data_IF_559866987763
#
_entry.id   IF_559866987763
#
_cell.length_a   1.000
_cell.length_b   1.000
_cell.length_c   1.000
_cell.angle_alpha   90.00
_cell.angle_beta   90.00
_cell.angle_gamma   90.00
#
_symmetry.space_group_name_H-M   'P 1'
#
loop_
_entity.id
_entity.type
_entity.pdbx_description
1 polymer ?
#
# COMPACT_ATOMS: atom_id res chain seq x y z
N UNK A 1 0.88 -13.09 1.99
CA UNK A 1 1.37 -11.59 1.50
C UNK A 1 0.47 -10.47 2.05
N UNK A 2 1.92 -9.66 2.19
CA UNK A 2 1.30 -8.19 2.94
C UNK A 2 1.30 -7.25 2.86
N UNK A 3 0.46 -6.17 3.05
CA UNK A 3 0.76 -4.39 2.50
C UNK A 3 1.29 -4.37 1.51
N UNK A 4 2.91 -4.58 2.19
CA UNK A 4 4.22 -3.90 1.70
C UNK A 4 3.87 -4.78 0.16
N UNK A 5 3.71 -5.86 -0.13
CA UNK A 5 3.82 -6.60 -1.52
C UNK A 5 2.39 -6.17 -2.32
N UNK A 6 1.27 -5.83 -1.82
CA UNK A 6 0.18 -5.19 -2.52
C UNK A 6 1.05 -4.01 -3.02
N UNK A 7 1.23 -2.81 -2.16
CA UNK A 7 1.90 -1.99 -2.50
C UNK A 7 2.83 -1.58 -3.65
N UNK A 8 3.96 -2.49 -3.46
CA UNK A 8 4.66 -2.88 -4.53
C UNK A 8 4.36 -3.28 -5.81
N UNK A 9 2.84 -4.07 -5.83
CA UNK A 9 2.50 -4.63 -7.41
C UNK A 9 1.66 -3.51 -7.67
N UNK A 10 0.84 -2.68 -7.06
CA UNK A 10 0.53 -1.43 -7.47
C UNK A 10 0.89 -0.47 -7.87
N UNK A 11 2.39 -0.01 -7.32
CA UNK A 11 3.53 1.06 -7.93
C UNK A 11 4.25 -0.05 -9.09
N UNK A 12 4.35 -1.01 -9.32
CA UNK A 12 4.81 -1.53 -10.51
C UNK A 12 4.00 -1.58 -11.61
N UNK A 13 2.77 -1.76 -11.58
CA UNK A 13 2.02 -2.04 -12.62
C UNK A 13 1.51 -0.07 -13.06
N UNK A 14 1.45 0.63 -12.36
CA UNK A 14 1.44 2.01 -12.46
C UNK A 14 2.49 2.58 -12.93
N UNK A 15 3.59 2.31 -12.87
CA UNK A 15 5.45 2.87 -13.16
C UNK A 15 5.81 3.67 -12.38
N UNK A 16 5.07 3.65 -10.94
CA UNK A 16 5.31 4.74 -10.27
C UNK A 16 6.41 4.55 -9.19
N UNK A 17 6.99 5.46 -8.62
CA UNK A 17 8.20 5.22 -8.16
C UNK A 17 7.43 5.73 -5.99
N UNK A 18 8.08 5.06 -5.27
CA UNK A 18 7.77 5.92 -3.55
C UNK A 18 7.66 7.12 -3.11
N UNK A 19 8.34 8.19 -4.21
CA UNK A 19 8.14 9.86 -3.78
C UNK A 19 6.34 9.93 -4.87
N UNK A 20 6.46 9.32 -5.93
CA UNK A 20 4.63 9.11 -6.24
C UNK A 20 4.17 9.02 -5.79
N UNK A 21 3.91 7.82 -5.38
CA UNK A 21 2.89 7.40 -4.30
C UNK A 21 2.64 8.43 -3.07
N UNK A 22 3.51 8.69 -2.48
CA UNK A 22 3.54 9.29 -1.50
C UNK A 22 2.74 10.75 -1.93
N UNK A 23 3.16 11.64 -3.25
CA UNK A 23 2.25 12.33 -3.83
C UNK A 23 1.25 12.33 -4.05
N UNK A 24 0.84 11.18 -4.12
CA UNK A 24 -0.95 10.61 -4.66
C UNK A 24 -1.86 10.52 -3.36
N UNK A 25 -1.13 10.03 -2.44
CA UNK A 25 -1.16 9.14 -1.07
C UNK A 25 -1.84 10.26 -0.16
N UNK A 26 -1.21 11.69 -0.34
CA UNK A 26 -1.39 12.59 0.51
C UNK A 26 -0.34 12.26 1.60
N UNK A 27 0.83 11.96 1.87
CA UNK A 27 1.52 11.73 2.73
C UNK A 27 3.32 11.58 2.37
N UNK A 28 3.83 11.36 3.37
CA UNK A 28 5.29 11.79 3.28
C UNK A 28 6.03 10.14 2.09
N UNK A 29 7.19 10.19 1.91
CA UNK A 29 8.15 9.71 1.19
C UNK A 29 8.29 8.78 2.43
N UNK A 30 8.69 8.94 3.78
CA UNK A 30 9.37 8.36 4.36
C UNK A 30 8.05 6.91 5.19
N UNK A 31 6.52 7.98 5.23
CA UNK A 31 5.34 6.55 5.11
C UNK A 31 5.50 5.44 4.24
N UNK A 32 5.49 5.98 2.66
CA UNK A 32 5.62 4.67 1.94
C UNK A 32 6.87 3.62 2.11
N UNK A 33 7.93 4.21 2.42
CA UNK A 33 8.81 3.61 2.85
C UNK A 33 8.88 2.83 3.87
N UNK A 34 8.07 3.29 5.14
CA UNK A 34 8.18 1.92 6.30
C UNK A 34 7.21 1.21 5.93
N UNK A 35 5.59 1.48 5.18
CA UNK A 35 5.33 0.45 4.04
C UNK A 35 5.78 -0.44 3.51
N UNK A 36 6.73 -0.34 2.40
CA UNK A 36 7.68 -0.88 1.70
C UNK A 36 8.87 -2.00 2.50
N UNK A 37 9.04 -1.67 4.27
CA UNK A 37 9.90 -1.94 4.77
C UNK A 37 8.92 -3.40 5.45
N UNK A 38 7.35 -3.36 5.48
CA UNK A 38 6.56 -3.91 6.35
C UNK A 38 6.35 -3.45 8.02
N UNK A 39 7.21 -2.39 8.15
CA UNK A 39 5.76 -1.93 9.57
C UNK A 39 4.85 -1.53 9.20
N UNK A 40 3.97 -1.93 10.01
CA UNK A 40 2.77 -1.47 9.79
C UNK A 40 2.06 -0.05 9.73
N UNK A 41 1.23 0.64 9.27
CA UNK A 41 0.97 1.54 8.65
C UNK A 41 -0.07 2.17 9.75
N UNK A 42 -0.20 3.35 10.07
CA UNK A 42 -1.34 3.91 10.32
C UNK A 42 -2.51 3.86 8.85
N UNK A 43 -3.75 4.16 10.14
CA UNK A 43 -5.08 4.33 9.31
C UNK A 43 -5.18 5.03 7.96
N UNK A 44 -4.22 6.34 8.35
CA UNK A 44 -4.50 7.42 7.54
C UNK A 44 -3.85 7.20 6.50
N UNK A 45 -2.32 6.47 6.50
CA UNK A 45 -1.59 6.25 5.37
C UNK A 45 -2.04 5.01 4.75
N UNK A 46 -2.85 4.36 5.03
CA UNK A 46 -3.93 3.11 4.37
C UNK A 46 -4.55 3.40 3.99
N UNK A 47 -5.58 4.48 4.10
CA UNK A 47 -6.34 5.12 3.56
C UNK A 47 -5.94 6.28 2.33
N UNK A 48 -4.79 6.61 2.28
CA UNK A 48 -4.49 7.55 1.46
C UNK A 48 -3.72 6.78 0.38
N UNK A 49 -3.02 5.54 0.63
CA UNK A 49 -2.53 4.54 -0.16
C UNK A 49 -3.21 4.33 -0.96
N UNK A 50 -4.77 3.74 -0.23
CA UNK A 50 -6.06 2.75 -0.83
C UNK A 50 -6.83 3.55 -2.20
N UNK A 51 -6.99 4.95 -1.90
CA UNK A 51 -7.50 6.08 -2.49
C UNK A 51 -6.63 6.49 -3.73
N UNK A 52 -5.19 6.36 -3.34
CA UNK A 52 -4.25 6.56 -4.49
C UNK A 52 -4.06 5.40 -5.36
N UNK A 53 -4.75 4.47 -5.22
CA UNK A 53 -4.83 3.19 -5.92
C UNK A 53 -6.41 2.70 -6.53
N UNK A 54 -6.96 3.73 -5.90
CA UNK A 54 -8.53 4.48 -6.79
C UNK A 54 -9.25 2.96 -6.02
N UNK A 55 -8.81 2.63 -4.91
CA UNK A 55 -9.81 1.58 -4.32
C UNK A 55 -10.08 1.95 -2.89
N UNK A 56 -10.73 1.11 -2.22
CA UNK A 56 -11.36 1.25 -0.48
C UNK A 56 -10.43 0.97 0.42
N UNK A 57 -10.27 1.22 1.59
CA UNK A 57 -9.53 0.99 2.47
C UNK A 57 -9.70 -0.53 3.06
N UNK A 58 -10.15 -0.78 2.58
CA UNK A 58 -11.06 -2.78 3.24
C UNK A 58 -10.68 -3.31 2.31
N UNK A 59 -10.88 -2.80 0.63
CA UNK A 59 -10.19 -3.52 -0.44
C UNK A 59 -8.88 -4.18 -0.26
N UNK A 60 -8.06 -2.87 0.04
CA UNK A 60 -6.51 -2.61 0.04
C UNK A 60 -6.44 -4.39 1.27
N UNK A 61 -6.76 -3.95 2.80
CA UNK A 61 -6.74 -4.83 3.98
C UNK A 61 -6.79 -6.12 3.50
N UNK A 62 -8.04 -6.51 2.73
CA UNK A 62 -8.75 -7.23 2.01
C UNK A 62 -7.35 -8.44 1.26
N UNK A 63 -7.14 -7.90 0.16
CA UNK A 63 -6.17 -7.89 -0.74
C UNK A 63 -4.87 -8.46 -0.24
N UNK A 64 -4.42 -7.52 0.88
CA UNK A 64 -3.52 -8.11 2.10
C UNK A 64 -3.18 -9.08 2.43
N UNK A 65 -4.64 -9.45 3.14
CA UNK A 65 -4.77 -10.99 3.95
C UNK A 65 -5.48 -12.02 3.15
N UNK A 66 -5.84 -11.70 1.87
CA UNK A 66 -6.06 -13.00 1.14
C UNK A 66 -5.01 -13.85 0.95
N UNK A 67 -4.43 -13.10 0.30
CA UNK A 67 -2.76 -13.52 -0.67
C UNK A 67 -1.94 -14.27 0.59
N UNK A 68 -2.40 -13.81 2.30
CA UNK A 68 -1.55 -14.43 3.38
C UNK A 68 -2.15 -15.92 3.12
N UNK A 69 -3.36 -15.77 3.12
CA UNK A 69 -4.11 -17.29 3.75
C UNK A 69 -3.87 -18.16 2.28
N UNK A 70 -3.76 -17.95 1.44
CA UNK A 70 -3.75 -18.44 0.33
C UNK A 70 -1.63 -18.92 0.41
N UNK A 71 -1.39 -18.74 0.79
CA UNK A 71 0.08 -19.13 1.43
C UNK A 71 0.64 -20.18 2.19
N UNK A 72 -0.80 -20.57 3.08
CA UNK A 72 -0.91 -20.96 3.93
C UNK A 72 -1.36 -22.59 3.83
#
# INVERSE_FOLDING_TARGET
>A
MNIATVVRVGMRMRHWSALKLANEAGVTDQSIYNVLDGRTPNINTLAGIARAFDMETSELISIAEEAASQAA
#
